data_IF_053019722434
#
_entry.id   IF_053019722434
#
_cell.length_a   1.000
_cell.length_b   1.000
_cell.length_c   1.000
_cell.angle_alpha   90.00
_cell.angle_beta   90.00
_cell.angle_gamma   90.00
#
_symmetry.space_group_name_H-M   'P 1'
#
loop_
_entity.id
_entity.type
_entity.pdbx_description
1 polymer ?
#
# COMPACT_ATOMS: atom_id res chain seq x y z
N UNK A 1 -23.78 -35.20 43.12
CA UNK A 1 -24.31 -33.88 42.25
C UNK A 1 -23.23 -32.32 43.77
N UNK A 2 -22.76 -31.54 42.48
CA UNK A 2 -22.05 -30.52 43.41
C UNK A 2 -22.47 -29.72 42.77
N UNK A 3 -22.63 -28.46 42.97
CA UNK A 3 -23.29 -27.24 42.55
C UNK A 3 -22.14 -26.71 41.56
N UNK A 4 -21.74 -26.34 40.41
CA UNK A 4 -20.68 -25.47 40.24
C UNK A 4 -21.33 -24.09 40.52
N UNK A 5 -20.85 -23.38 41.89
CA UNK A 5 -20.41 -21.89 41.53
C UNK A 5 -19.60 -21.23 40.49
N UNK A 6 -20.47 -20.61 39.26
CA UNK A 6 -20.25 -19.78 38.77
C UNK A 6 -19.58 -18.26 39.13
N UNK A 7 -18.05 -18.09 39.31
CA UNK A 7 -17.73 -17.20 39.21
C UNK A 7 -17.77 -16.31 37.94
N UNK A 8 -18.48 -14.60 38.12
CA UNK A 8 -18.68 -13.44 37.13
C UNK A 8 -17.01 -12.36 37.03
N UNK A 9 -17.08 -12.59 35.68
CA UNK A 9 -15.68 -11.91 35.16
C UNK A 9 -15.49 -10.01 36.01
N UNK A 10 -14.86 -10.09 35.86
CA UNK A 10 -14.04 -8.32 36.90
C UNK A 10 -14.20 -7.96 35.35
N UNK A 11 -14.93 -7.15 34.89
CA UNK A 11 -14.73 -6.25 33.83
C UNK A 11 -14.45 -4.66 34.41
N UNK A 12 -13.14 -4.22 34.52
CA UNK A 12 -12.42 -3.32 35.21
C UNK A 12 -12.64 -1.96 33.72
N UNK A 13 -13.44 -0.53 34.27
CA UNK A 13 -13.64 -0.37 33.21
C UNK A 13 -12.80 1.21 33.03
N UNK A 14 -11.70 0.85 31.81
CA UNK A 14 -10.63 1.90 31.79
C UNK A 14 -11.08 2.97 31.75
N UNK A 15 -10.95 4.18 32.18
CA UNK A 15 -11.56 5.61 32.17
C UNK A 15 -10.51 6.19 30.70
N UNK A 16 -11.06 6.24 30.27
CA UNK A 16 -9.90 7.23 28.89
C UNK A 16 -10.44 8.65 29.06
N UNK A 17 -9.11 9.39 30.12
CA UNK A 17 -9.88 10.48 30.49
C UNK A 17 -9.87 11.46 29.05
N UNK A 18 -10.87 12.32 28.79
CA UNK A 18 -10.62 12.94 27.52
C UNK A 18 -9.65 14.58 27.58
N UNK A 19 -8.95 15.13 26.70
CA UNK A 19 -8.47 15.99 27.02
C UNK A 19 -8.23 16.92 25.55
N UNK A 20 -9.89 17.82 25.32
CA UNK A 20 -9.87 18.41 24.05
C UNK A 20 -9.54 20.00 24.69
N UNK A 21 -8.43 20.28 24.69
CA UNK A 21 -8.43 21.78 24.44
C UNK A 21 -7.48 22.28 23.46
N UNK A 22 -8.67 23.18 23.27
CA UNK A 22 -8.47 24.51 22.57
C UNK A 22 -7.29 24.78 21.49
N UNK A 23 -7.76 25.03 20.15
CA UNK A 23 -7.61 26.00 18.70
C UNK A 23 -8.55 26.80 18.61
N UNK A 24 -8.80 27.78 18.91
CA UNK A 24 -10.05 29.23 18.61
C UNK A 24 -8.89 30.63 19.20
N UNK A 25 -8.71 30.70 17.74
CA UNK A 25 -8.06 32.32 18.11
C UNK A 25 -8.15 32.55 16.56
N UNK A 26 -9.07 34.06 15.96
CA UNK A 26 -9.78 34.38 14.90
C UNK A 26 -7.93 35.33 14.82
N UNK A 27 -7.44 35.58 13.17
CA UNK A 27 -7.44 36.62 13.19
C UNK A 27 -8.01 37.03 11.31
N UNK A 28 -9.34 37.99 11.84
CA UNK A 28 -9.49 38.40 10.86
C UNK A 28 -8.89 39.42 9.87
N UNK A 29 -8.95 39.63 8.14
CA UNK A 29 -8.06 40.05 7.39
C UNK A 29 -8.91 40.28 5.61
N UNK A 30 -9.79 41.10 5.65
CA UNK A 30 -10.94 41.47 4.51
C UNK A 30 -9.92 42.25 3.69
N UNK A 31 -9.86 41.80 2.05
CA UNK A 31 -10.58 42.22 1.40
C UNK A 31 -9.82 43.26 0.87
N UNK A 32 -9.49 42.84 -0.99
CA UNK A 32 -10.00 43.96 -1.91
C UNK A 32 -9.69 43.82 -3.16
N UNK A 33 -10.64 43.89 -3.98
CA UNK A 33 -11.41 43.31 -5.81
C UNK A 33 -10.00 44.24 -6.77
N UNK A 34 -9.99 43.11 -7.95
CA UNK A 34 -9.94 43.66 -9.14
C UNK A 34 -10.00 42.38 -10.05
N UNK A 35 -11.58 42.62 -10.67
CA UNK A 35 -11.19 41.67 -12.03
C UNK A 35 -10.47 42.49 -12.82
N UNK A 36 -11.11 42.27 -14.37
CA UNK A 36 -10.92 40.88 -15.12
C UNK A 36 -10.14 40.75 -16.48
N UNK A 37 -10.10 39.39 -17.29
CA UNK A 37 -10.01 39.21 -18.61
C UNK A 37 -9.58 37.93 -18.47
N UNK A 38 -10.77 37.06 -19.04
CA UNK A 38 -10.73 36.85 -20.58
C UNK A 38 -9.69 36.69 -21.05
N UNK A 39 -9.36 35.75 -21.54
CA UNK A 39 -8.82 34.51 -22.56
C UNK A 39 -9.09 33.29 -22.65
N UNK A 40 -9.94 33.14 -23.68
CA UNK A 40 -10.74 31.80 -24.15
C UNK A 40 -9.39 31.45 -24.57
N UNK A 41 -8.62 30.14 -24.24
CA UNK A 41 -8.27 29.26 -25.34
C UNK A 41 -8.10 27.77 -24.34
N UNK A 42 -8.93 27.01 -25.00
CA UNK A 42 -9.27 25.78 -24.78
C UNK A 42 -8.38 24.69 -26.29
N UNK A 43 -6.81 24.39 -25.48
CA UNK A 43 -5.93 23.40 -26.52
C UNK A 43 -7.07 21.94 -26.69
N UNK A 44 -7.75 22.57 -27.80
CA UNK A 44 -7.87 21.33 -28.77
C UNK A 44 -7.07 20.31 -28.88
N UNK A 45 -7.87 18.84 -28.86
CA UNK A 45 -6.92 17.75 -28.96
C UNK A 45 -6.32 17.85 -30.50
N UNK A 46 -4.75 17.01 -29.82
CA UNK A 46 -4.04 17.03 -31.49
C UNK A 46 -4.75 15.93 -32.39
N UNK A 47 -4.36 16.27 -33.32
CA UNK A 47 -5.23 15.49 -34.70
C UNK A 47 -4.30 14.33 -34.41
N UNK A 48 -5.32 13.07 -34.76
CA UNK A 48 -4.24 11.81 -35.41
C UNK A 48 -3.51 11.99 -36.59
N UNK A 49 -2.44 11.62 -36.39
CA UNK A 49 -1.24 11.13 -37.68
C UNK A 49 -0.41 12.37 -38.17
N UNK A 50 0.47 12.11 -37.65
CA UNK A 50 1.51 12.18 -38.23
C UNK A 50 2.81 11.02 -37.93
N UNK A 51 2.84 10.29 -38.43
CA UNK A 51 3.39 9.48 -38.79
C UNK A 51 5.23 9.68 -39.12
N UNK A 52 6.08 10.42 -37.62
CA UNK A 52 7.32 10.71 -37.86
C UNK A 52 8.13 9.29 -38.05
N UNK A 53 8.30 8.96 -39.43
CA UNK A 53 9.46 8.09 -39.48
C UNK A 53 10.79 8.51 -39.15
N UNK A 54 11.08 8.58 -38.03
CA UNK A 54 12.53 8.54 -37.78
C UNK A 54 12.99 6.93 -37.53
N UNK A 55 13.03 6.53 -38.54
CA UNK A 55 14.13 5.61 -38.85
C UNK A 55 15.42 5.98 -38.09
N UNK A 56 15.50 6.02 -36.75
CA UNK A 56 16.98 5.67 -36.08
C UNK A 56 17.15 4.37 -35.78
N UNK A 57 18.26 4.21 -36.57
CA UNK A 57 18.99 3.14 -36.67
C UNK A 57 18.95 2.30 -35.07
N UNK A 58 18.54 1.03 -34.97
CA UNK A 58 18.36 0.78 -33.77
C UNK A 58 20.45 0.51 -33.08
N UNK A 59 20.80 0.85 -31.87
CA UNK A 59 21.93 0.76 -31.88
C UNK A 59 22.19 -0.97 -32.15
N UNK A 60 22.64 -1.62 -32.19
CA UNK A 60 23.57 -2.86 -31.86
C UNK A 60 22.82 -2.98 -30.55
N UNK A 61 22.59 -4.84 -30.26
CA UNK A 61 22.36 -5.36 -29.05
C UNK A 61 23.57 -4.88 -28.12
N UNK A 62 23.50 -4.72 -26.85
CA UNK A 62 24.02 -4.94 -25.85
C UNK A 62 24.96 -6.23 -26.38
N UNK A 63 27.02 -6.73 -25.98
CA UNK A 63 27.19 -8.48 -26.08
C UNK A 63 26.13 -8.64 -24.43
N UNK A 64 25.50 -10.28 -24.75
CA UNK A 64 25.07 -10.28 -23.44
C UNK A 64 25.78 -10.26 -22.29
N UNK A 65 25.45 -9.41 -21.77
CA UNK A 65 25.75 -9.07 -20.03
C UNK A 65 25.55 -10.31 -19.59
N UNK A 66 26.39 -10.87 -18.89
CA UNK A 66 26.86 -12.13 -18.24
C UNK A 66 25.62 -11.54 -16.94
N UNK A 67 24.54 -12.17 -16.81
CA UNK A 67 23.45 -11.95 -15.97
C UNK A 67 23.79 -12.18 -14.45
N UNK A 68 23.61 -11.47 -13.46
CA UNK A 68 23.83 -11.34 -12.58
C UNK A 68 23.43 -12.81 -11.44
N UNK A 69 24.05 -13.27 -10.62
CA UNK A 69 23.57 -14.45 -10.24
C UNK A 69 22.40 -14.15 -9.37
N UNK A 70 21.16 -14.69 -9.97
CA UNK A 70 19.60 -15.08 -9.64
C UNK A 70 19.82 -14.68 -7.88
N UNK A 71 18.67 -13.60 -7.46
CA UNK A 71 19.27 -13.78 -5.80
C UNK A 71 18.79 -14.72 -5.32
N UNK A 72 19.58 -15.15 -4.11
CA UNK A 72 18.59 -16.49 -3.28
C UNK A 72 17.72 -16.08 -2.85
N UNK A 73 17.12 -17.47 -3.03
CA UNK A 73 15.69 -17.74 -2.23
C UNK A 73 15.80 -17.18 -0.76
N UNK A 74 14.26 -16.93 -0.46
CA UNK A 74 14.33 -16.26 1.01
C UNK A 74 14.32 -17.59 2.15
N UNK A 75 15.04 -17.61 3.11
CA UNK A 75 15.20 -18.88 3.95
C UNK A 75 13.78 -19.32 4.54
N UNK A 76 13.54 -20.61 4.94
CA UNK A 76 13.02 -20.88 5.88
C UNK A 76 12.32 -19.99 7.28
N UNK A 77 13.07 -19.66 7.56
CA UNK A 77 12.76 -18.24 9.11
C UNK A 77 11.94 -17.08 8.50
N UNK A 78 12.62 -16.60 7.24
CA UNK A 78 11.97 -15.62 6.86
C UNK A 78 10.49 -15.82 6.23
N UNK A 79 10.48 -16.46 5.77
CA UNK A 79 9.57 -17.60 5.27
C UNK A 79 8.00 -17.55 6.29
N UNK A 80 8.93 -18.14 7.28
CA UNK A 80 7.85 -18.46 8.64
C UNK A 80 7.41 -17.19 9.57
N UNK A 81 8.51 -16.19 9.39
CA UNK A 81 8.13 -14.40 10.04
C UNK A 81 6.90 -14.30 9.26
N UNK A 82 7.16 -14.22 7.60
CA UNK A 82 5.90 -13.78 6.91
C UNK A 82 4.58 -14.57 7.14
N UNK A 83 4.70 -15.54 7.26
CA UNK A 83 3.51 -16.29 7.75
C UNK A 83 2.75 -16.10 8.80
N UNK A 84 3.46 -15.68 10.24
CA UNK A 84 2.94 -15.16 11.29
C UNK A 84 2.55 -13.85 10.76
N UNK A 85 3.09 -13.03 10.31
CA UNK A 85 2.58 -11.51 9.83
C UNK A 85 1.43 -11.00 9.60
N UNK A 86 1.43 -12.63 8.63
CA UNK A 86 -0.17 -12.66 7.64
C UNK A 86 -1.40 -12.89 7.93
N UNK A 87 -1.84 -12.80 9.65
CA UNK A 87 -2.27 -13.19 10.16
C UNK A 87 -3.55 -11.93 10.29
N UNK A 88 -2.40 -10.99 9.68
CA UNK A 88 -3.26 -9.48 10.66
C UNK A 88 -4.03 -9.12 8.75
N UNK A 89 -3.04 -9.73 7.73
CA UNK A 89 -3.59 -9.23 6.11
C UNK A 89 -4.75 -9.94 5.90
N UNK A 90 -4.69 -11.61 6.08
CA UNK A 90 -5.72 -12.35 6.09
C UNK A 90 -7.08 -12.39 6.50
N UNK A 91 -7.43 -11.04 7.11
CA UNK A 91 -8.70 -10.35 7.84
C UNK A 91 -9.96 -10.08 6.70
N UNK A 92 -8.44 -9.43 5.73
CA UNK A 92 -9.10 -9.03 4.83
C UNK A 92 -9.02 -9.75 3.32
N UNK A 93 -7.40 -10.26 3.37
CA UNK A 93 -7.10 -10.43 1.94
C UNK A 93 -6.72 -11.60 2.41
N UNK A 94 -8.08 -13.07 1.60
CA UNK A 94 -8.25 -14.11 1.72
C UNK A 94 -7.29 -14.60 0.78
N UNK A 95 -6.71 -16.09 1.49
CA UNK A 95 -5.72 -16.87 1.43
C UNK A 95 -5.96 -17.49 -0.03
N UNK A 96 -7.72 -18.13 -0.14
CA UNK A 96 -8.03 -19.27 -0.97
C UNK A 96 -8.67 -18.16 -2.59
N UNK A 97 -7.78 -17.04 -2.77
CA UNK A 97 -7.70 -16.11 -3.30
C UNK A 97 -9.36 -15.63 -4.14
N UNK A 98 -10.01 -15.76 -3.57
CA UNK A 98 -11.72 -15.22 -3.72
C UNK A 98 -11.36 -13.82 -3.16
N UNK A 99 -12.13 -13.00 -4.15
CA UNK A 99 -11.92 -11.40 -4.47
C UNK A 99 -13.69 -10.73 -4.07
N UNK A 100 -13.78 -10.39 -2.82
CA UNK A 100 -15.27 -9.82 -2.59
C UNK A 100 -15.20 -8.29 -2.67
N UNK A 101 -14.31 -7.56 -3.41
CA UNK A 101 -14.14 -6.17 -3.19
C UNK A 101 -12.46 -5.82 -2.78
N UNK A 102 -11.93 -7.18 -2.47
CA UNK A 102 -10.42 -6.72 -1.23
C UNK A 102 -9.70 -7.55 -2.75
N UNK A 103 -8.80 -7.25 -3.18
CA UNK A 103 -7.74 -8.09 -3.82
C UNK A 103 -7.06 -9.14 -3.31
N UNK A 104 -7.07 -10.77 -3.89
CA UNK A 104 -6.23 -11.60 -3.45
C UNK A 104 -4.31 -10.95 -3.60
N UNK A 105 -3.96 -11.48 -2.74
CA UNK A 105 -2.53 -10.97 -2.71
C UNK A 105 -1.84 -12.53 -3.00
N UNK A 106 -2.36 -13.74 -2.98
CA UNK A 106 -1.60 -14.96 -3.01
C UNK A 106 -1.26 -14.89 -4.00
N UNK A 107 0.21 -15.54 -4.02
CA UNK A 107 1.28 -15.71 -5.57
C UNK A 107 1.76 -14.43 -5.92
N UNK A 108 1.54 -13.59 -4.88
CA UNK A 108 2.68 -12.11 -5.40
C UNK A 108 3.90 -12.15 -4.58
N UNK A 109 4.99 -11.75 -5.89
CA UNK A 109 6.23 -11.54 -5.45
C UNK A 109 6.23 -10.57 -4.35
N UNK A 110 7.44 -10.37 -4.24
CA UNK A 110 8.12 -9.79 -3.05
C UNK A 110 7.83 -8.18 -3.17
N UNK A 111 8.72 -7.97 -4.61
CA UNK A 111 8.99 -6.68 -4.98
C UNK A 111 7.45 -6.32 -5.20
N UNK A 112 6.76 -6.82 -5.67
CA UNK A 112 5.10 -6.68 -6.14
C UNK A 112 4.70 -6.35 -4.93
N UNK A 113 4.66 -7.02 -3.86
CA UNK A 113 4.33 -6.35 -2.28
C UNK A 113 4.51 -5.18 -2.14
N UNK A 114 6.11 -5.10 -2.17
CA UNK A 114 6.53 -4.15 -1.87
C UNK A 114 6.06 -3.20 -1.79
N UNK A 115 6.16 -2.70 -3.85
CA UNK A 115 6.01 -1.71 -4.22
C UNK A 115 4.27 -0.97 -4.30
N UNK A 116 3.53 -2.22 -3.59
CA UNK A 116 1.99 -2.22 -3.37
C UNK A 116 2.18 -0.91 -1.94
N UNK A 117 2.76 -1.52 -1.19
CA UNK A 117 2.87 -0.70 0.29
C UNK A 117 3.87 0.31 -0.23
N UNK A 118 4.53 0.29 -0.41
CA UNK A 118 5.14 1.31 -0.86
C UNK A 118 4.54 2.72 -1.11
N UNK A 119 3.72 2.51 -2.06
CA UNK A 119 2.47 3.13 -2.76
C UNK A 119 1.65 3.27 -1.98
N UNK A 120 0.94 3.03 -1.04
CA UNK A 120 0.30 3.27 0.13
C UNK A 120 0.77 3.89 1.14
N UNK A 121 2.32 3.69 1.36
CA UNK A 121 2.94 4.83 2.46
C UNK A 121 3.03 5.88 2.03
N UNK A 122 3.28 6.34 0.81
CA UNK A 122 3.52 7.58 0.44
C UNK A 122 2.79 8.21 -0.29
N UNK A 123 1.04 7.50 -0.81
CA UNK A 123 0.10 8.04 -0.80
C UNK A 123 0.07 8.07 -2.17
N UNK A 124 1.01 7.76 -3.38
CA UNK A 124 1.24 7.66 -4.64
C UNK A 124 -0.38 6.19 -4.76
N UNK A 125 -0.42 5.25 -4.18
CA UNK A 125 -1.51 4.74 -3.76
C UNK A 125 -2.42 5.00 -3.03
N UNK A 126 -3.75 5.47 -3.20
CA UNK A 126 -4.82 6.61 -2.51
C UNK A 126 -5.69 5.13 -1.77
N UNK A 127 -5.37 4.67 0.04
CA UNK A 127 -6.53 4.05 0.44
C UNK A 127 -5.95 3.91 1.91
N UNK A 128 -7.52 4.64 2.56
CA UNK A 128 -7.00 4.90 3.96
C UNK A 128 -6.41 4.07 5.05
N UNK A 129 -6.88 3.08 4.64
CA UNK A 129 -6.91 1.39 5.55
C UNK A 129 -5.72 1.00 5.06
N UNK A 130 -5.65 0.87 3.72
CA UNK A 130 -3.69 0.45 3.29
C UNK A 130 -2.95 1.02 4.13
N UNK A 131 -2.86 2.71 3.09
CA UNK A 131 -2.17 3.57 3.70
C UNK A 131 -1.71 3.20 5.78
N UNK A 132 -2.81 2.97 6.53
CA UNK A 132 -2.49 2.14 8.01
C UNK A 132 -1.67 1.65 8.02
N UNK A 133 -2.06 0.37 7.14
CA UNK A 133 -1.32 -0.98 7.74
C UNK A 133 -0.15 -0.65 6.67
N UNK A 134 0.04 0.01 5.88
CA UNK A 134 1.73 0.06 5.03
C UNK A 134 2.62 0.96 5.56
N UNK A 135 1.47 1.49 6.50
CA UNK A 135 2.38 2.66 7.64
C UNK A 135 3.34 2.14 9.04
N UNK A 136 2.56 1.07 9.21
CA UNK A 136 2.90 -0.21 10.37
C UNK A 136 4.08 -0.80 10.46
N UNK A 137 4.30 -1.26 8.99
CA UNK A 137 5.37 -2.26 8.62
C UNK A 137 6.82 -1.61 8.56
N UNK A 138 7.90 -2.19 9.06
CA UNK A 138 9.01 -2.20 8.66
C UNK A 138 9.16 -2.73 7.37
N UNK A 139 10.15 -1.97 6.83
CA UNK A 139 11.38 -3.20 5.49
C UNK A 139 11.58 -4.85 5.21
N UNK A 140 12.13 -5.09 6.61
CA UNK A 140 12.17 -6.65 7.42
C UNK A 140 10.77 -7.31 7.11
N UNK A 141 9.68 -6.69 7.28
CA UNK A 141 8.39 -7.34 7.89
C UNK A 141 8.14 -7.23 6.38
N UNK A 142 7.46 -6.45 5.74
CA UNK A 142 7.48 -6.61 4.23
C UNK A 142 8.30 -6.85 3.13
N UNK A 143 9.59 -7.63 3.37
CA UNK A 143 10.41 -8.17 2.71
C UNK A 143 9.89 -10.12 3.55
N UNK A 144 9.56 -10.00 4.71
CA UNK A 144 9.37 -11.33 5.48
C UNK A 144 7.77 -12.14 4.70
N UNK A 145 6.80 -10.73 4.51
CA UNK A 145 5.46 -11.09 4.10
C UNK A 145 5.80 -11.61 2.66
N UNK A 146 6.24 -10.82 1.59
CA UNK A 146 6.73 -10.83 0.50
C UNK A 146 6.90 -12.09 0.01
N UNK A 147 7.82 -12.81 1.07
CA UNK A 147 8.70 -14.16 1.10
C UNK A 147 7.31 -15.01 1.09
N UNK A 148 6.77 -14.66 2.24
CA UNK A 148 5.80 -15.85 2.67
C UNK A 148 4.56 -15.50 1.15
N UNK A 149 3.85 -14.61 1.08
CA UNK A 149 2.79 -14.54 -0.43
C UNK A 149 3.30 -14.84 -1.80
N UNK A 150 4.69 -14.87 -1.71
CA UNK A 150 5.53 -15.61 -3.04
C UNK A 150 5.53 -16.96 -3.04
N UNK A 151 5.60 -17.75 -2.16
CA UNK A 151 5.36 -19.14 -1.65
C UNK A 151 4.75 -20.22 -1.99
N UNK A 152 3.03 -19.04 -2.09
CA UNK A 152 1.48 -19.49 -1.99
C UNK A 152 1.42 -19.88 -3.41
N UNK A 153 0.67 -20.84 -4.17
CA UNK A 153 -0.27 -20.55 -5.40
C UNK A 153 -1.04 -20.08 -5.10
N UNK A 154 -1.27 -19.22 -6.45
CA UNK A 154 -2.88 -18.93 -6.94
C UNK A 154 -3.58 -19.83 -6.92
#
# INVERSE_FOLDING_TARGET
>A
MAPMLLLPPLFKPRTVALSVAAVLLLTLGAASAAEPAADDTSPSQPPAGERETKLTAEPAPPPPALLPPAPAAPSPAVVARGRHLSRDCTSCHRIDGVENGIPGITGWSAERLAAALDGYRTGARRNPVMGSVARTLSADEVEALGAYYASLKR
#
